data_IF_632753559331
#
_entry.id   IF_632753559331
#
_cell.length_a   1.000
_cell.length_b   1.000
_cell.length_c   1.000
_cell.angle_alpha   90.00
_cell.angle_beta   90.00
_cell.angle_gamma   90.00
#
_symmetry.space_group_name_H-M   'P 1'
#
loop_
_entity.id
_entity.type
_entity.pdbx_description
1 polymer ?
#
# COMPACT_ATOMS: atom_id res chain seq x y z
N UNK A 1 11.58 19.00 24.34
CA UNK A 1 11.17 20.82 24.42
C UNK A 1 12.05 21.00 23.24
N UNK A 2 13.50 20.36 23.05
CA UNK A 2 14.02 20.76 21.80
C UNK A 2 13.89 20.06 20.36
N UNK A 3 13.43 18.58 20.71
CA UNK A 3 12.51 18.11 19.43
C UNK A 3 11.87 18.72 18.93
N UNK A 4 10.75 19.36 19.44
CA UNK A 4 9.49 19.48 19.12
C UNK A 4 9.71 21.34 17.83
N UNK A 5 11.00 21.69 18.77
CA UNK A 5 11.34 22.98 17.69
C UNK A 5 11.70 23.13 16.28
N UNK A 6 12.47 21.97 16.17
CA UNK A 6 12.90 21.46 15.33
C UNK A 6 11.73 20.85 13.62
N UNK A 7 11.18 20.25 14.28
CA UNK A 7 9.84 19.99 13.48
C UNK A 7 9.05 21.36 12.99
N UNK A 8 8.96 21.78 14.43
CA UNK A 8 7.97 23.38 13.90
C UNK A 8 9.30 24.44 12.90
N UNK A 9 10.23 24.25 13.29
CA UNK A 9 11.31 25.10 12.17
C UNK A 9 11.23 24.59 10.80
N UNK A 10 10.93 23.50 10.78
CA UNK A 10 10.68 22.36 9.22
C UNK A 10 9.48 23.02 8.77
N UNK A 11 8.48 23.18 9.35
CA UNK A 11 7.06 23.44 9.17
C UNK A 11 6.69 24.56 8.54
N UNK A 12 7.87 25.63 9.07
CA UNK A 12 7.86 26.80 8.52
C UNK A 12 8.77 26.89 7.32
N UNK A 13 9.89 26.53 7.49
CA UNK A 13 10.33 26.71 6.10
C UNK A 13 9.68 25.51 5.07
N UNK A 14 9.30 24.55 5.29
CA UNK A 14 8.25 24.35 4.28
C UNK A 14 7.42 24.71 3.67
N UNK A 15 6.42 25.22 4.93
CA UNK A 15 5.32 26.01 4.02
C UNK A 15 5.65 27.72 3.46
N UNK A 16 6.78 27.57 3.48
CA UNK A 16 7.48 29.00 2.69
C UNK A 16 7.73 28.83 1.64
N UNK A 17 8.74 27.54 1.33
CA UNK A 17 9.45 26.86 0.12
C UNK A 17 8.40 26.74 -0.81
N UNK A 18 7.35 26.16 -0.32
CA UNK A 18 5.94 25.66 -1.29
C UNK A 18 4.83 26.76 -1.06
N UNK A 19 5.18 28.16 -0.81
CA UNK A 19 4.12 29.45 -1.02
C UNK A 19 3.85 29.45 -2.32
N UNK A 20 2.36 29.55 -2.32
CA UNK A 20 1.39 29.64 -3.84
C UNK A 20 1.56 28.68 -4.50
N UNK A 21 2.24 27.46 -4.07
CA UNK A 21 2.24 26.15 -5.03
C UNK A 21 0.72 25.26 -4.38
N UNK A 22 0.28 24.33 -5.67
CA UNK A 22 -0.77 24.01 -5.36
C UNK A 22 -0.77 22.25 -5.78
N UNK A 23 -1.42 21.35 -5.16
CA UNK A 23 -1.50 20.53 -5.87
C UNK A 23 -1.92 20.00 -7.38
N UNK A 24 -1.64 19.11 -7.81
CA UNK A 24 -1.52 19.07 -9.71
C UNK A 24 -3.18 18.77 -9.74
N UNK A 25 -4.02 19.74 -10.36
CA UNK A 25 -5.23 19.61 -10.87
C UNK A 25 -6.59 20.02 -9.86
N UNK A 26 -5.79 20.56 -8.70
CA UNK A 26 -6.69 20.84 -7.24
C UNK A 26 -6.44 22.90 -7.31
N UNK A 27 -7.19 23.27 -6.22
CA UNK A 27 -6.60 24.51 -5.35
C UNK A 27 -6.38 24.37 -3.86
N UNK A 28 -5.67 23.05 -3.90
CA UNK A 28 -4.91 22.61 -2.50
C UNK A 28 -3.89 23.18 -2.40
N UNK A 29 -3.32 23.73 -1.48
CA UNK A 29 -1.93 24.16 -1.12
C UNK A 29 -1.43 23.12 -0.66
N UNK A 30 0.32 22.92 -1.94
CA UNK A 30 1.29 21.45 -1.52
C UNK A 30 1.59 21.74 -0.32
N UNK A 31 1.54 22.35 0.40
CA UNK A 31 2.28 21.71 1.63
C UNK A 31 1.32 21.09 2.30
N UNK A 32 0.30 20.43 1.81
CA UNK A 32 -0.68 19.49 2.61
C UNK A 32 -0.29 18.19 2.28
N UNK A 33 0.84 18.02 1.13
CA UNK A 33 1.34 16.70 1.19
C UNK A 33 2.90 16.60 2.32
N UNK A 34 3.67 17.51 1.64
CA UNK A 34 4.87 17.38 3.03
C UNK A 34 4.62 16.81 4.09
N UNK A 35 2.95 17.68 4.76
CA UNK A 35 2.70 17.41 6.02
C UNK A 35 2.32 16.24 6.16
N UNK A 36 1.17 15.40 5.61
CA UNK A 36 0.75 13.98 5.80
C UNK A 36 1.92 13.09 5.50
N UNK A 37 2.80 13.51 4.71
CA UNK A 37 4.00 12.62 4.77
C UNK A 37 5.16 12.94 5.93
N UNK A 38 5.27 13.41 6.62
CA UNK A 38 5.59 13.77 8.12
C UNK A 38 4.44 13.19 9.11
N UNK A 39 3.15 13.23 8.54
CA UNK A 39 2.07 12.45 9.76
C UNK A 39 2.13 11.02 9.85
N UNK A 40 2.16 10.53 8.80
CA UNK A 40 2.42 8.84 8.22
C UNK A 40 4.05 8.31 8.61
N UNK A 41 5.03 8.92 8.96
CA UNK A 41 6.16 9.01 9.31
C UNK A 41 6.08 8.86 10.85
N UNK A 42 4.89 9.72 11.60
CA UNK A 42 5.29 9.96 12.93
C UNK A 42 4.37 8.78 13.41
N UNK A 43 3.41 8.42 12.42
CA UNK A 43 2.22 7.29 13.24
C UNK A 43 2.92 6.10 12.98
N UNK A 44 4.13 6.19 12.22
CA UNK A 44 5.27 4.82 12.22
C UNK A 44 6.34 4.95 13.00
N UNK A 45 6.33 5.42 14.05
CA UNK A 45 6.84 6.00 14.89
C UNK A 45 8.66 6.34 14.35
N UNK A 46 8.94 6.66 13.26
CA UNK A 46 10.21 7.56 12.68
C UNK A 46 11.13 8.18 13.91
N UNK A 47 11.65 8.47 13.65
CA UNK A 47 12.51 9.60 14.12
C UNK A 47 12.64 11.44 13.66
N UNK A 48 12.85 12.25 14.48
CA UNK A 48 12.66 13.69 14.32
C UNK A 48 13.55 13.84 13.06
N UNK A 49 14.59 13.14 12.45
CA UNK A 49 15.25 13.22 11.61
C UNK A 49 14.37 13.20 10.22
N UNK A 50 13.99 11.93 10.45
CA UNK A 50 13.05 11.43 9.16
C UNK A 50 12.02 12.03 9.25
N UNK A 51 11.01 12.32 10.19
CA UNK A 51 10.09 13.37 10.30
C UNK A 51 10.38 14.98 9.54
N UNK A 52 11.16 15.30 9.95
CA UNK A 52 12.13 16.52 9.47
C UNK A 52 12.40 16.18 7.81
N UNK A 53 12.96 15.21 7.36
CA UNK A 53 12.98 14.47 6.19
C UNK A 53 12.07 14.93 5.09
N UNK A 54 10.81 14.30 5.60
CA UNK A 54 9.69 13.96 5.06
C UNK A 54 8.68 15.45 4.76
N UNK A 55 9.06 16.04 5.67
CA UNK A 55 8.77 17.43 5.80
C UNK A 55 8.99 18.20 4.30
N UNK A 56 10.37 18.04 3.75
CA UNK A 56 11.42 18.58 3.23
C UNK A 56 11.67 17.86 1.86
N UNK A 57 11.07 16.64 2.06
CA UNK A 57 11.60 16.14 1.02
C UNK A 57 11.68 16.77 -0.88
N UNK A 58 10.62 17.21 -1.06
CA UNK A 58 10.17 18.14 -2.19
C UNK A 58 10.65 19.44 -2.33
N UNK A 59 11.13 19.54 -0.87
CA UNK A 59 11.79 21.43 -1.70
C UNK A 59 13.27 21.68 -2.18
N UNK A 60 14.28 21.00 -2.32
CA UNK A 60 14.88 20.50 -3.35
C UNK A 60 14.99 20.11 -4.74
N UNK A 61 13.15 19.42 -4.91
CA UNK A 61 13.32 19.36 -6.50
C UNK A 61 12.08 20.30 -6.55
N UNK A 62 11.36 20.80 -6.16
CA UNK A 62 10.41 21.21 -6.74
C UNK A 62 9.97 22.85 -5.91
N UNK A 63 11.16 23.75 -5.87
CA UNK A 63 11.03 24.74 -5.01
C UNK A 63 13.10 25.65 -5.67
N UNK A 64 12.78 27.06 -5.08
CA UNK A 64 14.26 27.49 -5.09
C UNK A 64 15.40 27.19 -4.06
N UNK A 65 14.92 26.28 -3.12
CA UNK A 65 15.47 26.28 -1.79
C UNK A 65 17.17 25.25 -2.13
N UNK A 66 17.96 25.35 -1.33
CA UNK A 66 19.27 24.92 -1.88
C UNK A 66 19.60 23.75 -1.15
N UNK A 67 20.67 23.13 -1.42
CA UNK A 67 21.14 22.10 -0.38
C UNK A 67 21.88 22.83 0.98
N UNK A 68 22.49 23.72 0.35
CA UNK A 68 23.56 24.70 1.79
C UNK A 68 22.21 25.07 2.81
N UNK A 69 20.92 25.37 2.42
CA UNK A 69 20.15 25.82 3.21
C UNK A 69 19.70 24.92 4.07
N UNK A 70 19.16 23.71 3.74
CA UNK A 70 18.60 22.68 4.00
C UNK A 70 19.91 21.93 5.28
N UNK A 71 21.20 21.84 4.51
CA UNK A 71 22.16 21.71 5.69
C UNK A 71 22.29 22.63 6.81
N UNK A 72 22.40 24.04 6.60
CA UNK A 72 22.49 25.07 7.71
C UNK A 72 21.52 24.98 8.68
N UNK A 73 20.48 24.67 8.25
CA UNK A 73 18.66 24.50 9.39
C UNK A 73 19.13 23.14 9.67
N UNK A 74 18.73 22.40 9.16
CA UNK A 74 18.40 20.53 9.60
C UNK A 74 19.02 20.12 9.98
N UNK A 75 20.66 19.94 9.69
CA UNK A 75 21.77 19.40 9.43
C UNK A 75 22.05 18.43 7.82
N UNK A 76 23.49 17.50 7.76
CA UNK A 76 23.48 16.68 6.76
C UNK A 76 23.04 15.66 6.63
N UNK A 77 22.26 14.65 7.73
CA UNK A 77 21.43 13.71 7.83
C UNK A 77 20.11 13.85 7.04
N UNK A 78 19.56 15.23 7.45
CA UNK A 78 18.36 15.88 7.25
C UNK A 78 18.72 15.47 5.45
N UNK A 79 19.79 16.42 5.19
CA UNK A 79 20.03 16.79 4.02
C UNK A 79 20.34 15.52 2.97
N UNK A 80 20.69 14.66 3.44
CA UNK A 80 21.36 13.14 2.75
C UNK A 80 19.74 12.46 2.23
N UNK A 81 18.65 12.69 3.53
CA UNK A 81 17.30 11.74 3.24
C UNK A 81 17.02 12.77 2.10
N UNK A 82 16.93 13.71 2.07
CA UNK A 82 15.84 14.45 0.92
C UNK A 82 16.53 14.77 -0.25
N UNK A 83 17.77 14.36 -0.70
CA UNK A 83 18.45 14.04 -1.58
C UNK A 83 18.53 12.56 -2.15
N UNK A 84 18.48 12.15 -1.92
CA UNK A 84 17.63 10.21 -2.03
C UNK A 84 16.47 10.36 -2.75
N UNK A 85 15.74 11.39 -2.17
CA UNK A 85 14.33 10.71 -3.17
C UNK A 85 14.50 11.81 -4.27
N UNK A 86 15.28 12.80 -4.78
CA UNK A 86 15.73 14.04 -5.77
C UNK A 86 15.72 12.72 -6.98
N UNK A 87 15.14 13.51 -8.01
CA UNK A 87 15.10 12.77 -9.30
C UNK A 87 15.39 13.38 -10.29
N UNK A 88 16.38 12.85 -11.69
CA UNK A 88 17.00 13.45 -12.82
C UNK A 88 15.99 13.78 -13.31
N UNK A 89 15.41 15.13 -13.67
CA UNK A 89 14.52 15.74 -14.52
C UNK A 89 15.07 15.37 -15.76
N UNK A 90 16.51 15.61 -16.57
CA UNK A 90 16.88 15.55 -17.63
C UNK A 90 16.74 13.90 -18.54
N UNK A 91 16.44 12.73 -17.78
CA UNK A 91 15.95 11.43 -18.17
C UNK A 91 14.07 11.38 -18.49
N UNK A 92 14.14 10.54 -19.62
CA UNK A 92 12.39 9.69 -19.62
C UNK A 92 12.01 9.45 -18.38
N UNK A 93 10.28 9.84 -18.33
CA UNK A 93 9.73 9.05 -16.95
C UNK A 93 10.05 7.95 -16.97
N UNK A 94 10.07 7.00 -17.70
CA UNK A 94 10.33 5.26 -17.63
C UNK A 94 11.59 5.20 -17.13
N UNK A 95 12.67 5.98 -17.71
CA UNK A 95 13.89 5.73 -16.81
C UNK A 95 14.04 6.77 -15.33
N UNK A 96 13.32 7.49 -15.49
CA UNK A 96 13.20 7.91 -14.07
C UNK A 96 12.91 6.98 -13.01
N UNK A 97 11.55 6.19 -12.76
CA UNK A 97 10.86 5.58 -12.29
C UNK A 97 11.21 4.38 -12.58
N UNK A 98 12.44 4.05 -13.60
CA UNK A 98 13.51 2.64 -12.87
C UNK A 98 14.32 2.63 -12.22
N UNK A 99 15.24 3.73 -12.09
CA UNK A 99 16.27 4.02 -11.49
C UNK A 99 15.70 4.48 -10.19
N UNK A 100 14.51 5.14 -9.54
CA UNK A 100 13.87 5.29 -8.04
C UNK A 100 13.49 3.80 -7.91
N UNK A 101 13.42 2.77 -8.74
CA UNK A 101 13.10 1.34 -8.24
C UNK A 101 14.54 0.66 -8.06
N UNK A 102 15.23 0.91 -8.98
CA UNK A 102 16.75 -0.10 -8.42
C UNK A 102 17.77 0.72 -7.36
N UNK A 103 17.58 2.00 -7.36
CA UNK A 103 18.09 2.67 -5.99
C UNK A 103 17.26 1.99 -4.57
N UNK A 104 15.88 2.10 -4.47
CA UNK A 104 15.10 1.63 -3.52
C UNK A 104 15.64 -0.11 -3.41
N UNK A 105 16.05 -0.83 -4.18
CA UNK A 105 15.80 -2.37 -3.85
C UNK A 105 17.22 -2.64 -3.63
N UNK A 106 17.97 -1.52 -4.02
CA UNK A 106 19.27 -1.88 -3.95
C UNK A 106 20.26 -1.47 -3.13
N UNK A 107 19.84 -0.06 -2.93
CA UNK A 107 20.84 0.52 -1.90
C UNK A 107 20.44 1.27 -0.83
N UNK A 108 18.95 1.76 -0.87
CA UNK A 108 18.45 2.55 -0.14
C UNK A 108 18.54 1.99 1.69
N UNK A 109 18.72 2.92 2.19
CA UNK A 109 18.54 2.72 3.73
C UNK A 109 17.43 2.51 4.07
N UNK A 110 16.82 1.87 5.42
CA UNK A 110 15.83 1.81 5.85
C UNK A 110 14.84 3.24 6.19
N UNK A 111 15.98 4.03 6.80
CA UNK A 111 15.13 5.28 6.37
C UNK A 111 14.47 5.94 4.91
N UNK A 112 16.12 5.67 4.18
CA UNK A 112 15.15 6.24 2.82
C UNK A 112 13.78 5.24 2.15
N UNK A 113 13.58 3.76 2.50
CA UNK A 113 12.56 3.27 2.19
C UNK A 113 11.46 3.81 2.52
N UNK A 114 11.54 3.99 4.17
CA UNK A 114 10.51 4.85 5.05
C UNK A 114 9.92 6.01 3.95
N UNK A 115 10.89 7.04 4.41
CA UNK A 115 10.35 8.10 3.23
C UNK A 115 10.15 7.88 2.00
N UNK A 116 10.13 6.97 1.06
CA UNK A 116 10.02 6.87 0.10
C UNK A 116 8.20 6.04 -0.09
N UNK A 117 8.38 5.50 1.26
CA UNK A 117 6.93 4.23 0.76
C UNK A 117 6.27 5.61 1.55
N UNK A 118 6.74 6.64 2.52
CA UNK A 118 5.52 7.60 3.50
C UNK A 118 4.75 8.51 2.55
N UNK A 119 5.61 9.09 1.32
CA UNK A 119 5.61 9.66 0.36
C UNK A 119 4.83 9.25 -0.76
N UNK A 120 5.19 7.60 -1.48
CA UNK A 120 3.98 7.35 -2.28
C UNK A 120 2.49 6.30 -1.60
N UNK A 121 2.59 6.83 -0.47
CA UNK A 121 1.27 6.39 0.71
C UNK A 121 0.79 7.29 0.45
N UNK A 122 1.17 9.02 0.78
CA UNK A 122 0.33 10.10 0.94
C UNK A 122 -0.33 10.56 -0.72
N UNK A 123 0.43 10.35 -1.60
CA UNK A 123 0.35 10.30 -3.06
C UNK A 123 -1.15 9.33 -3.40
N UNK A 124 -0.58 8.38 -2.85
CA UNK A 124 -1.95 7.05 -3.10
C UNK A 124 -3.29 7.33 -3.04
N UNK A 125 -3.09 7.64 -1.57
CA UNK A 125 -4.55 8.24 -0.42
C UNK A 125 -5.00 9.42 -1.26
N UNK A 126 -4.04 10.56 -2.14
CA UNK A 126 -4.91 11.20 -2.80
C UNK A 126 -5.56 10.87 -4.07
N UNK A 127 -4.70 10.01 -4.89
CA UNK A 127 -5.29 9.48 -5.75
C UNK A 127 -6.47 8.58 -6.12
N UNK A 128 -6.76 7.73 -4.67
CA UNK A 128 -7.96 6.93 -4.10
C UNK A 128 -8.69 7.88 -4.04
N UNK A 129 -8.90 9.17 -3.06
CA UNK A 129 -9.84 10.02 -3.07
C UNK A 129 -10.66 10.88 -4.42
N UNK A 130 -9.73 10.80 -5.66
CA UNK A 130 -9.47 11.57 -6.94
C UNK A 130 -10.18 10.38 -7.75
N UNK A 131 -10.41 9.27 -6.96
CA UNK A 131 -10.48 8.16 -7.99
C UNK A 131 -11.82 7.39 -7.74
N UNK A 132 -12.35 7.72 -6.68
CA UNK A 132 -13.86 7.87 -5.93
C UNK A 132 -14.83 8.77 -6.27
N UNK A 133 -14.28 9.82 -6.63
CA UNK A 133 -15.11 10.92 -7.44
C UNK A 133 -14.98 11.45 -8.95
N UNK A 134 -13.85 10.80 -10.20
CA UNK A 134 -13.86 10.94 -10.65
C UNK A 134 -13.33 9.57 -11.87
N UNK A 135 -13.59 8.58 -11.40
CA UNK A 135 -13.39 7.09 -12.09
C UNK A 135 -12.27 7.22 -13.11
N UNK A 136 -11.76 6.84 -13.74
CA UNK A 136 -10.48 6.88 -14.62
C UNK A 136 -10.13 7.85 -15.18
N UNK A 137 -11.07 8.85 -15.10
CA UNK A 137 -10.80 10.56 -15.62
C UNK A 137 -9.78 10.87 -14.62
N UNK A 138 -8.84 10.02 -13.64
CA UNK A 138 -8.55 10.50 -12.62
C UNK A 138 -6.94 10.51 -13.49
N UNK A 139 -7.05 9.77 -14.29
CA UNK A 139 -5.73 9.69 -14.74
C UNK A 139 -5.23 10.62 -16.08
N UNK A 140 -6.13 11.08 -16.52
CA UNK A 140 -6.20 12.46 -17.31
C UNK A 140 -5.39 13.32 -17.11
N UNK A 141 -4.96 13.08 -15.92
CA UNK A 141 -3.95 14.33 -14.55
C UNK A 141 -2.36 13.84 -15.13
N UNK A 142 -2.05 12.80 -15.33
CA UNK A 142 -0.97 11.98 -15.64
C UNK A 142 -0.21 12.37 -16.83
N UNK A 143 0.55 12.39 -17.09
CA UNK A 143 1.60 12.35 -18.09
C UNK A 143 1.64 10.64 -19.27
N UNK A 144 1.45 9.89 -17.61
CA UNK A 144 1.43 8.46 -18.05
C UNK A 144 -0.06 7.91 -17.60
N UNK A 145 -0.67 6.85 -18.61
CA UNK A 145 -2.22 6.53 -18.41
C UNK A 145 -1.87 5.87 -17.30
N UNK A 146 -2.88 4.76 -17.08
CA UNK A 146 -3.34 3.93 -15.81
C UNK A 146 -2.30 2.87 -15.54
N UNK A 147 -2.20 2.02 -16.39
CA UNK A 147 -0.81 0.83 -16.93
C UNK A 147 0.06 1.41 -16.23
N UNK A 148 0.87 2.62 -17.06
CA UNK A 148 2.14 2.91 -16.36
C UNK A 148 2.14 3.20 -14.66
N UNK A 149 1.29 4.00 -14.27
CA UNK A 149 1.29 4.26 -13.25
C UNK A 149 1.07 2.97 -12.35
N UNK A 150 -0.05 1.97 -12.82
CA UNK A 150 -0.25 0.37 -11.73
C UNK A 150 1.76 -0.78 -12.22
N UNK A 151 2.43 -0.16 -13.00
CA UNK A 151 3.05 -0.83 -13.09
C UNK A 151 4.28 -0.40 -11.97
N UNK A 152 4.39 1.31 -11.70
CA UNK A 152 5.33 1.68 -11.14
C UNK A 152 5.23 1.73 -9.11
N UNK A 153 3.26 1.97 -9.43
CA UNK A 153 2.96 1.52 -8.36
C UNK A 153 2.86 0.19 -7.39
N UNK A 154 3.32 -0.95 -7.92
CA UNK A 154 3.32 -2.25 -7.80
C UNK A 154 4.89 -3.09 -8.14
N UNK A 155 5.61 -2.08 -8.65
CA UNK A 155 7.19 -2.37 -8.73
C UNK A 155 7.34 -1.35 -7.54
N UNK A 156 7.41 -0.78 -6.68
CA UNK A 156 7.37 0.16 -5.55
C UNK A 156 6.67 -0.71 -4.53
N UNK A 157 5.43 -1.43 -4.33
CA UNK A 157 5.19 -2.19 -3.09
C UNK A 157 6.02 -3.96 -3.21
N UNK A 158 6.39 -3.97 -4.41
CA UNK A 158 7.50 -5.68 -4.37
C UNK A 158 8.58 -5.18 -3.85
N UNK A 159 9.57 -3.75 -3.40
CA UNK A 159 10.61 -3.00 -3.19
C UNK A 159 9.99 -3.01 -1.45
N UNK A 160 8.81 -2.82 -1.50
CA UNK A 160 9.04 -1.67 0.07
C UNK A 160 8.13 -3.67 0.69
N UNK A 161 8.25 -4.59 0.18
CA UNK A 161 8.24 -5.84 1.05
C UNK A 161 8.76 -6.26 2.14
N UNK A 162 10.27 -5.25 2.77
CA UNK A 162 10.89 -5.11 3.73
C UNK A 162 10.33 -4.34 4.92
N UNK A 163 9.58 -3.43 4.29
CA UNK A 163 8.36 -2.82 5.77
C UNK A 163 7.67 -3.19 6.38
N UNK A 164 7.30 -4.52 5.60
CA UNK A 164 5.83 -5.49 6.24
C UNK A 164 5.78 -5.12 7.76
N UNK A 165 6.34 -4.66 8.72
CA UNK A 165 6.50 -4.87 10.19
C UNK A 165 5.50 -3.12 10.30
N UNK A 166 5.46 -2.36 9.44
CA UNK A 166 4.81 -1.30 9.14
C UNK A 166 3.49 -0.92 8.65
N UNK A 167 2.39 -0.68 9.27
CA UNK A 167 1.05 -0.01 8.84
C UNK A 167 1.30 0.46 7.28
N UNK A 168 2.09 1.67 6.72
CA UNK A 168 1.73 2.15 5.89
C UNK A 168 2.05 1.31 4.63
N UNK A 169 3.12 0.54 4.52
CA UNK A 169 3.34 -0.83 3.70
C UNK A 169 2.14 -1.11 3.20
N UNK A 170 0.98 -1.97 4.37
CA UNK A 170 -0.21 -2.81 4.71
C UNK A 170 -1.21 -1.27 3.66
N UNK A 171 -1.21 -0.40 4.12
CA UNK A 171 -2.17 0.52 3.72
C UNK A 171 -1.96 1.07 2.18
N UNK A 172 -0.38 1.42 1.49
CA UNK A 172 -0.36 1.46 0.49
C UNK A 172 -0.68 0.37 -0.74
N UNK A 173 -0.58 -0.85 -0.22
CA UNK A 173 -0.97 -2.37 -0.60
C UNK A 173 -2.42 -2.13 -0.94
N UNK A 174 -3.12 -2.29 0.03
CA UNK A 174 -4.49 -2.04 -0.05
C UNK A 174 -5.42 -1.13 -0.94
N UNK A 175 -4.54 -0.05 -1.09
CA UNK A 175 -5.36 1.33 -1.96
C UNK A 175 -4.56 1.11 -3.03
N UNK A 176 -3.21 0.56 -3.50
CA UNK A 176 -3.13 -0.34 -4.76
C UNK A 176 -4.13 -0.86 -5.25
N UNK A 177 -4.55 -1.90 -4.77
CA UNK A 177 -5.62 -2.75 -4.63
C UNK A 177 -6.86 -2.35 -5.20
N UNK A 178 -7.29 -1.26 -4.57
CA UNK A 178 -8.50 -0.42 -4.74
C UNK A 178 -8.96 0.55 -5.95
N UNK A 179 -7.28 0.48 -6.15
CA UNK A 179 -7.19 1.64 -7.33
C UNK A 179 -7.38 0.76 -9.27
N UNK A 180 -6.49 0.09 -8.93
CA UNK A 180 -5.44 -0.32 -10.02
C UNK A 180 -6.37 -1.78 -9.87
N UNK A 181 -6.55 -2.60 -8.90
CA UNK A 181 -7.12 -4.24 -9.64
C UNK A 181 -8.48 -4.17 -10.02
N UNK A 182 -8.85 -4.63 -11.31
CA UNK A 182 -10.61 -4.62 -11.70
C UNK A 182 -10.66 -6.35 -11.28
N UNK A 183 -11.99 -6.50 -10.80
CA UNK A 183 -12.38 -7.79 -10.73
C UNK A 183 -13.23 -8.18 -12.09
N UNK A 184 -13.28 -9.41 -12.39
CA UNK A 184 -14.69 -9.95 -13.54
C UNK A 184 -14.93 -11.44 -12.92
N UNK A 185 -15.87 -11.63 -13.51
CA UNK A 185 -16.58 -13.21 -13.31
C UNK A 185 -16.57 -13.62 -14.99
N UNK A 186 -16.23 -14.77 -14.62
CA UNK A 186 -16.30 -15.72 -15.91
C UNK A 186 -16.77 -16.68 -16.29
N UNK A 187 -16.51 -17.63 -17.31
CA UNK A 187 -16.77 -19.26 -17.28
C UNK A 187 -18.02 -19.77 -18.02
N UNK A 188 -18.30 -20.51 -18.43
CA UNK A 188 -19.43 -21.06 -18.73
C UNK A 188 -20.92 -21.01 -18.06
N UNK A 189 -20.48 -20.94 -16.46
CA UNK A 189 -21.55 -21.63 -15.45
C UNK A 189 -20.88 -20.23 -14.24
N UNK A 190 -20.06 -19.45 -14.81
CA UNK A 190 -19.79 -18.33 -13.42
C UNK A 190 -18.88 -18.89 -12.45
N UNK A 191 -17.95 -20.10 -13.07
CA UNK A 191 -17.04 -20.59 -12.29
C UNK A 191 -16.03 -20.36 -12.21
N UNK A 192 -15.64 -19.03 -12.66
CA UNK A 192 -14.32 -18.24 -12.59
C UNK A 192 -13.99 -16.95 -11.88
N UNK A 193 -13.49 -16.36 -11.21
CA UNK A 193 -13.20 -15.14 -11.23
C UNK A 193 -11.85 -14.88 -11.66
N UNK A 194 -11.73 -13.62 -12.07
CA UNK A 194 -10.83 -12.75 -12.95
C UNK A 194 -10.20 -11.55 -12.12
N UNK A 195 -8.92 -11.48 -11.97
CA UNK A 195 -8.20 -10.16 -11.37
C UNK A 195 -6.96 -9.78 -12.16
N UNK A 196 -7.43 -8.65 -12.53
CA UNK A 196 -6.34 -7.44 -13.66
C UNK A 196 -6.26 -6.19 -12.83
N UNK A 197 -4.48 -5.64 -12.71
CA UNK A 197 -4.49 -5.17 -12.63
C UNK A 197 -3.99 -3.96 -13.92
N UNK A 198 -4.47 -4.39 -15.29
CA UNK A 198 -3.97 -3.88 -16.57
C UNK A 198 -2.12 -4.73 -16.83
N UNK A 199 -2.25 -4.72 -15.92
CA UNK A 199 0.23 -5.49 -16.10
C UNK A 199 -0.41 -6.89 -16.08
N UNK A 200 -0.85 -7.70 -15.11
CA UNK A 200 -0.93 -8.89 -14.58
C UNK A 200 -2.49 -8.94 -14.54
N UNK A 201 -2.85 -10.41 -14.40
CA UNK A 201 -3.87 -11.03 -14.58
C UNK A 201 -3.86 -12.38 -14.73
N UNK A 202 -4.57 -12.93 -13.23
CA UNK A 202 -5.06 -14.06 -12.59
C UNK A 202 -6.15 -14.38 -12.74
N UNK A 203 -6.21 -15.63 -12.83
CA UNK A 203 -7.51 -16.37 -12.80
C UNK A 203 -7.95 -17.39 -11.39
N UNK A 204 -8.85 -17.23 -11.13
CA UNK A 204 -9.30 -18.24 -9.74
C UNK A 204 -10.81 -19.39 -10.26
N UNK A 205 -10.41 -20.39 -9.70
CA UNK A 205 -11.48 -21.28 -10.08
C UNK A 205 -11.45 -21.90 -9.05
N UNK A 206 -13.25 -22.54 -8.97
CA UNK A 206 -13.55 -23.42 -8.00
C UNK A 206 -13.03 -24.83 -7.77
N UNK A 207 -12.37 -25.52 -8.82
CA UNK A 207 -11.99 -27.11 -8.66
C UNK A 207 -10.41 -26.53 -8.70
N UNK A 208 -9.78 -25.27 -8.31
CA UNK A 208 -8.39 -25.59 -8.20
C UNK A 208 -8.15 -24.64 -6.80
N UNK A 209 -9.38 -24.25 -7.02
CA UNK A 209 -9.09 -22.89 -5.35
C UNK A 209 -8.22 -21.85 -5.22
N UNK A 210 -7.22 -21.93 -6.55
CA UNK A 210 -5.80 -20.89 -6.36
C UNK A 210 -5.99 -20.20 -7.60
N UNK A 211 -5.26 -18.41 -7.28
CA UNK A 211 -5.16 -18.16 -8.86
C UNK A 211 -3.73 -18.41 -9.17
N UNK A 212 -4.28 -18.71 -10.63
CA UNK A 212 -3.41 -18.68 -11.86
C UNK A 212 -2.84 -17.99 -12.68
N UNK A 213 -1.49 -17.21 -13.22
CA UNK A 213 -1.90 -16.87 -13.96
C UNK A 213 -2.34 -16.68 -15.59
N UNK A 214 -3.14 -15.67 -15.70
CA UNK A 214 -3.32 -15.65 -17.70
C UNK A 214 -2.63 -14.61 -18.38
N UNK A 215 -2.32 -15.31 -19.68
CA UNK A 215 -1.25 -14.88 -20.30
C UNK A 215 -2.23 -13.46 -21.02
N UNK A 216 -1.29 -12.07 -21.44
CA UNK A 216 -1.85 -11.03 -21.67
C UNK A 216 -2.95 -11.59 -22.99
N UNK A 217 -2.06 -12.42 -24.05
CA UNK A 217 -2.87 -12.56 -25.32
C UNK A 217 -4.33 -13.30 -25.33
N UNK A 218 -4.49 -14.40 -23.74
CA UNK A 218 -5.43 -15.08 -23.00
C UNK A 218 -6.63 -14.41 -22.37
N UNK A 219 -6.19 -13.13 -21.83
CA UNK A 219 -6.58 -11.89 -21.33
C UNK A 219 -7.58 -11.29 -22.48
N UNK A 220 -6.72 -10.59 -23.12
CA UNK A 220 -7.05 -9.61 -24.23
C UNK A 220 -8.80 -10.10 -24.83
N UNK A 221 -8.48 -11.62 -24.89
CA UNK A 221 -9.69 -12.68 -25.47
C UNK A 221 -10.89 -12.53 -25.01
N UNK A 222 -10.67 -12.74 -24.13
CA UNK A 222 -11.49 -13.06 -22.41
C UNK A 222 -12.00 -12.03 -22.01
N UNK A 223 -11.88 -10.76 -21.65
CA UNK A 223 -12.15 -9.31 -20.82
C UNK A 223 -13.27 -8.90 -21.71
N UNK A 224 -13.54 -8.73 -22.49
CA UNK A 224 -15.04 -8.01 -23.14
C UNK A 224 -15.71 -8.88 -23.08
N UNK A 225 -15.58 -10.36 -22.62
CA UNK A 225 -16.89 -11.09 -22.33
C UNK A 225 -17.32 -11.14 -21.33
N UNK A 226 -16.51 -10.80 -20.09
CA UNK A 226 -16.79 -10.90 -18.88
C UNK A 226 -17.46 -10.16 -18.14
N UNK A 227 -18.30 -10.17 -17.32
CA UNK A 227 -18.87 -9.49 -16.04
C UNK A 227 -18.04 -8.63 -15.34
N UNK A 228 -17.91 -7.26 -15.21
CA UNK A 228 -16.94 -6.85 -14.26
C UNK A 228 -17.65 -6.50 -12.94
N UNK A 229 -17.06 -7.50 -11.72
CA UNK A 229 -17.62 -7.35 -10.50
C UNK A 229 -17.05 -6.42 -9.33
N UNK A 230 -17.19 -6.05 -8.21
CA UNK A 230 -16.97 -5.73 -7.30
C UNK A 230 -16.05 -6.56 -6.43
N UNK A 231 -14.74 -5.60 -6.18
CA UNK A 231 -13.56 -6.61 -4.78
C UNK A 231 -14.78 -7.42 -3.48
N UNK A 232 -15.87 -6.87 -3.27
CA UNK A 232 -16.88 -7.58 -2.21
C UNK A 232 -17.53 -8.67 -2.62
N UNK A 233 -17.90 -8.72 -3.83
CA UNK A 233 -18.74 -9.97 -5.13
C UNK A 233 -17.39 -11.38 -5.10
N UNK A 234 -16.61 -10.58 -5.12
CA UNK A 234 -15.12 -11.22 -6.01
C UNK A 234 -14.58 -12.49 -4.56
N UNK A 235 -14.40 -11.35 -3.48
CA UNK A 235 -14.59 -12.27 -2.17
C UNK A 235 -15.57 -13.08 -1.53
N UNK A 236 -16.35 -12.62 -2.07
CA UNK A 236 -17.58 -13.30 -1.61
C UNK A 236 -18.05 -14.88 -1.88
N UNK A 237 -17.69 -15.01 -3.88
CA UNK A 237 -17.67 -15.98 -4.57
C UNK A 237 -16.43 -16.88 -4.02
N UNK A 238 -15.43 -16.64 -3.89
CA UNK A 238 -14.18 -16.93 -3.48
C UNK A 238 -14.55 -17.71 -1.85
N UNK A 239 -14.94 -16.93 -1.16
CA UNK A 239 -15.00 -17.69 -0.05
C UNK A 239 -16.58 -18.37 0.26
N UNK A 240 -17.45 -18.48 -0.96
CA UNK A 240 -18.71 -19.66 -1.36
C UNK A 240 -18.12 -21.01 -1.91
N UNK A 241 -17.07 -20.59 -2.72
CA UNK A 241 -15.96 -21.88 -3.61
C UNK A 241 -14.79 -22.68 -2.59
N UNK A 242 -14.73 -22.20 -1.70
CA UNK A 242 -13.97 -22.79 -0.35
C UNK A 242 -14.66 -23.40 0.62
N UNK A 243 -16.08 -22.76 0.99
CA UNK A 243 -17.14 -23.33 1.99
C UNK A 243 -16.91 -25.41 1.96
N UNK A 244 -16.09 -25.70 1.24
CA UNK A 244 -16.10 -27.09 1.22
C UNK A 244 -14.44 -27.46 2.04
N UNK A 245 -13.62 -25.93 1.87
CA UNK A 245 -12.02 -26.08 2.84
C UNK A 245 -12.26 -25.07 3.23
N UNK A 246 -11.53 -25.19 5.00
CA UNK A 246 -11.24 -24.01 5.89
C UNK A 246 -10.41 -22.87 5.36
N UNK A 247 -11.28 -21.70 5.16
CA UNK A 247 -11.13 -20.72 5.08
C UNK A 247 -9.42 -19.98 5.30
N UNK A 248 -8.27 -20.40 5.99
CA UNK A 248 -7.03 -20.05 5.87
C UNK A 248 -6.19 -19.49 5.13
N UNK A 249 -6.54 -19.82 3.54
CA UNK A 249 -5.86 -19.84 2.41
C UNK A 249 -6.63 -18.11 1.74
N UNK A 250 -7.42 -18.04 2.28
CA UNK A 250 -8.43 -16.37 2.09
C UNK A 250 -7.09 -15.70 2.74
N UNK A 251 -6.87 -15.75 3.94
CA UNK A 251 -5.88 -15.03 4.87
C UNK A 251 -4.00 -14.72 3.91
N UNK A 252 -4.21 -15.35 3.13
CA UNK A 252 -2.54 -15.64 2.60
C UNK A 252 -2.69 -14.64 1.44
N UNK A 253 -3.61 -13.83 1.13
CA UNK A 253 -4.16 -13.09 0.06
C UNK A 253 -4.50 -11.85 0.41
N UNK A 254 -5.31 -12.07 1.15
CA UNK A 254 -6.19 -10.54 1.73
C UNK A 254 -5.47 -10.59 2.97
N UNK A 255 -4.15 -10.88 3.05
CA UNK A 255 -3.47 -10.80 4.78
C UNK A 255 -3.34 -9.86 5.40
N UNK A 256 -3.72 -8.58 5.11
CA UNK A 256 -3.83 -7.17 5.44
C UNK A 256 -4.87 -6.78 5.49
N UNK A 257 -5.90 -7.10 4.66
CA UNK A 257 -7.29 -6.72 4.98
C UNK A 257 -7.90 -6.89 6.41
N UNK A 258 -7.93 -5.99 7.66
CA UNK A 258 -8.13 -6.06 8.68
C UNK A 258 -9.77 -6.36 8.65
N UNK A 259 -10.71 -6.11 7.75
CA UNK A 259 -11.87 -6.96 7.70
C UNK A 259 -12.01 -8.42 7.31
N UNK A 260 -11.18 -8.69 6.56
CA UNK A 260 -10.73 -10.10 6.28
C UNK A 260 -10.24 -10.98 7.02
N UNK A 261 -9.37 -10.43 8.01
CA UNK A 261 -8.82 -11.17 9.20
C UNK A 261 -9.76 -11.25 10.13
N UNK A 262 -10.83 -10.27 10.90
CA UNK A 262 -11.68 -9.78 11.45
C UNK A 262 -12.79 -11.20 10.92
N UNK A 263 -13.24 -11.11 9.70
CA UNK A 263 -14.22 -12.54 9.60
C UNK A 263 -14.13 -13.57 9.89
N UNK A 264 -12.39 -14.15 9.34
CA UNK A 264 -12.02 -15.21 9.35
C UNK A 264 -11.75 -15.34 11.16
N UNK A 265 -11.20 -14.47 11.73
CA UNK A 265 -11.48 -14.36 13.25
C UNK A 265 -12.97 -14.97 13.97
N UNK A 266 -13.82 -14.27 12.85
CA UNK A 266 -15.01 -14.77 13.79
C UNK A 266 -15.41 -16.06 13.52
N UNK A 267 -15.42 -16.58 11.99
CA UNK A 267 -15.64 -18.14 11.70
C UNK A 267 -14.82 -18.59 12.63
N UNK A 268 -13.43 -18.67 12.97
CA UNK A 268 -13.04 -19.86 13.47
C UNK A 268 -13.63 -19.90 15.19
N UNK A 269 -14.54 -18.73 15.53
CA UNK A 269 -15.29 -18.69 16.89
C UNK A 269 -16.36 -19.58 16.55
N UNK A 270 -17.36 -19.54 15.22
CA UNK A 270 -18.04 -20.02 15.16
C UNK A 270 -18.32 -21.91 15.13
N UNK A 271 -16.95 -21.94 14.51
CA UNK A 271 -16.45 -23.35 14.15
C UNK A 271 -16.16 -24.16 15.71
N UNK A 272 -16.26 -22.86 16.51
CA UNK A 272 -15.78 -23.92 18.12
C UNK A 272 -14.18 -23.98 18.47
N UNK A 273 -13.67 -23.03 17.64
CA UNK A 273 -11.81 -22.96 17.88
C UNK A 273 -11.89 -22.18 19.13
N UNK A 274 -10.57 -22.15 19.90
CA UNK A 274 -10.05 -21.73 20.89
C UNK A 274 -8.84 -21.03 20.65
N UNK A 275 -8.08 -20.56 21.32
CA UNK A 275 -6.88 -19.91 21.92
C UNK A 275 -5.84 -21.33 21.06
N UNK A 276 -6.03 -22.36 22.19
CA UNK A 276 -4.86 -23.16 21.69
C UNK A 276 -4.65 -24.19 20.29
N UNK A 277 -5.68 -23.55 19.61
CA UNK A 277 -6.27 -23.80 17.80
C UNK A 277 -4.23 -23.21 17.28
N UNK A 278 -4.05 -21.91 17.85
CA UNK A 278 -3.50 -21.46 17.14
C UNK A 278 -1.65 -22.38 17.70
N UNK A 279 -2.22 -22.82 18.38
CA UNK A 279 -0.64 -23.48 19.04
C UNK A 279 -0.12 -24.11 17.92
N UNK A 280 -0.98 -25.45 17.66
CA UNK A 280 -0.59 -25.98 16.49
C UNK A 280 -0.26 -25.95 15.06
N UNK A 281 -1.29 -24.54 15.08
CA UNK A 281 -0.70 -24.01 13.38
C UNK A 281 0.37 -23.31 13.43
N UNK A 282 0.96 -22.59 14.72
CA UNK A 282 2.61 -22.08 14.93
C UNK A 282 3.52 -23.49 14.49
N UNK A 283 3.47 -24.38 15.29
CA UNK A 283 3.86 -25.76 15.05
C UNK A 283 3.87 -26.19 13.57
N UNK A 284 3.20 -25.93 13.17
CA UNK A 284 2.47 -26.68 11.58
C UNK A 284 2.96 -25.42 10.42
N UNK A 285 3.70 -24.70 10.45
CA UNK A 285 3.87 -23.56 9.24
C UNK A 285 4.35 -23.92 8.23
N UNK A 286 3.94 -24.87 7.90
CA UNK A 286 4.36 -25.69 6.26
C UNK A 286 3.17 -25.16 5.58
N UNK A 287 2.03 -24.39 5.90
CA UNK A 287 1.16 -24.16 5.52
C UNK A 287 1.13 -22.83 4.46
N UNK A 288 2.05 -21.98 4.45
CA UNK A 288 2.70 -21.03 3.58
C UNK A 288 1.59 -19.31 4.12
N UNK A 289 0.80 -19.58 5.18
CA UNK A 289 0.29 -18.23 6.06
C UNK A 289 1.42 -17.45 6.08
N UNK A 290 1.91 -16.22 6.08
CA UNK A 290 2.91 -15.39 6.40
C UNK A 290 2.77 -15.14 8.23
N UNK A 291 4.01 -14.98 8.44
CA UNK A 291 3.85 -15.32 10.41
C UNK A 291 2.95 -13.92 11.10
N UNK A 292 3.61 -12.96 10.24
CA UNK A 292 2.28 -11.30 11.00
C UNK A 292 1.23 -11.85 10.45
N UNK A 293 0.30 -11.87 9.37
CA UNK A 293 -0.92 -12.48 8.79
C UNK A 293 -1.69 -13.53 10.33
N UNK A 294 -1.06 -14.51 10.43
CA UNK A 294 -1.41 -15.31 11.48
C UNK A 294 -1.23 -14.71 12.86
N UNK A 295 0.20 -14.14 13.23
CA UNK A 295 -0.37 -13.05 14.38
C UNK A 295 -1.33 -12.53 14.60
N UNK A 296 -1.86 -11.53 13.48
CA UNK A 296 -2.72 -10.55 13.34
C UNK A 296 -3.77 -11.19 13.41
N UNK A 297 -4.39 -12.56 12.86
CA UNK A 297 -5.57 -13.15 12.73
C UNK A 297 -5.36 -13.70 14.42
N UNK A 298 -4.83 -14.19 14.54
CA UNK A 298 -4.38 -14.46 16.61
C UNK A 298 -4.97 -13.70 17.51
N UNK A 299 -4.75 -12.29 17.09
CA UNK A 299 -4.96 -11.43 17.89
C UNK A 299 -6.18 -11.24 17.73
N UNK A 300 -6.89 -10.77 16.67
CA UNK A 300 -8.60 -10.52 16.34
C UNK A 300 -9.24 -11.37 17.03
N UNK A 301 -8.91 -12.91 16.88
CA UNK A 301 -9.45 -14.05 17.43
C UNK A 301 -9.46 -13.87 18.93
N UNK A 302 -8.64 -13.59 19.70
CA UNK A 302 -8.14 -13.94 21.00
C UNK A 302 -9.27 -12.47 21.44
N UNK A 303 -9.05 -11.66 20.81
CA UNK A 303 -10.14 -10.30 21.11
C UNK A 303 -11.11 -10.22 21.35
N UNK A 304 -12.04 -10.96 19.91
CA UNK A 304 -13.15 -11.91 19.87
C UNK A 304 -13.65 -12.76 20.86
N UNK A 305 -12.54 -13.77 20.93
CA UNK A 305 -13.10 -15.04 21.82
C UNK A 305 -12.96 -14.25 23.30
N UNK A 306 -12.07 -13.44 24.07
CA UNK A 306 -12.16 -12.81 24.89
C UNK A 306 -13.51 -12.18 25.48
N UNK A 307 -13.89 -11.57 24.56
CA UNK A 307 -15.07 -10.63 24.51
C UNK A 307 -16.17 -11.57 24.82
N UNK A 308 -16.53 -12.34 23.85
CA UNK A 308 -17.77 -13.22 24.00
C UNK A 308 -17.81 -14.20 24.95
N UNK A 309 -16.55 -14.40 25.63
CA UNK A 309 -17.06 -15.12 27.24
C UNK A 309 -16.94 -14.71 28.72
N UNK A 310 -16.93 -12.98 28.01
CA UNK A 310 -17.20 -11.88 29.31
C UNK A 310 -15.62 -11.63 30.08
N UNK A 311 -14.76 -12.41 29.70
CA UNK A 311 -13.18 -12.11 29.97
C UNK A 311 -12.89 -10.95 29.86
N UNK A 312 -12.95 -9.35 30.50
CA UNK A 312 -12.48 -8.46 30.45
C UNK A 312 -10.98 -8.42 31.28
N UNK A 313 -10.36 -7.87 30.25
CA UNK A 313 -9.27 -7.59 31.40
C UNK A 313 -9.13 -6.89 32.30
#
# INVERSE_FOLDING_TARGET
MAETKKIHDAIIFAAKAHEGQRRKGTDIPYITHPFEVAQILMEAGCDETLIIAGLLHDTLEDTEVTAAEIEEQFGPEVLALVDSDSEDKSLSWEDRKKHTIEYLRDRASLEELLLACADKLANMRSIKADYMVLGDKVWDRFHRGKEQQSWYYSSLIDVFDGLSDYEMYWEISNLYTDVFVSYYLGGELGDRIYQSSGIETYCYTEEECRWTPVSTRAWKKLEPKLKVISKKEAIALEDAWRDQYPSLMCLVRHRHDTDVIVDCAKRLLDEGKDPSWFEGMWDNMGGGIPADTLRALECAFVALYTRNRGLSR
#
